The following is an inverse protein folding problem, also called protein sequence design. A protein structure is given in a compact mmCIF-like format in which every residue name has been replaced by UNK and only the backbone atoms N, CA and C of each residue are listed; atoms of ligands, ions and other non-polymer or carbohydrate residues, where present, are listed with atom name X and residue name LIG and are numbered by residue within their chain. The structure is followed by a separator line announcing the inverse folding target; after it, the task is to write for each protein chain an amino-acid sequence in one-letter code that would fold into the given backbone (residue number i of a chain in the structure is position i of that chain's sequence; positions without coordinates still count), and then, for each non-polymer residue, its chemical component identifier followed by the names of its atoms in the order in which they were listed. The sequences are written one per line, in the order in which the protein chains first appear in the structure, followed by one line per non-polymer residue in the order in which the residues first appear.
data_IF_818229343350
#
_entry.id   IF_818229343350
#
_cell.length_a   1.000
_cell.length_b   1.000
_cell.length_c   1.000
_cell.angle_alpha   90.00
_cell.angle_beta   90.00
_cell.angle_gamma   90.00
#
_symmetry.space_group_name_H-M   'P 1'
#
loop_
_entity.id
_entity.type
_entity.pdbx_description
1 polymer ?
#
# COMPACT_ATOMS: atom_id res chain seq x y z
N UNK A 1 -6.21 -3.53 -3.37
CA UNK A 1 -5.86 -2.80 -2.18
C UNK A 1 -5.86 -1.36 -2.23
N UNK A 2 -6.67 -0.67 -1.80
CA UNK A 2 -5.87 0.83 -1.89
C UNK A 2 -5.36 1.26 -0.77
N UNK A 3 -4.32 2.01 -1.08
CA UNK A 3 -3.54 2.42 0.17
C UNK A 3 -2.83 3.75 0.54
N UNK A 4 -2.72 4.69 1.57
CA UNK A 4 -2.34 6.18 1.42
C UNK A 4 -0.79 6.07 1.05
N UNK A 5 -0.70 7.20 1.25
CA UNK A 5 0.59 7.87 1.32
C UNK A 5 1.69 7.44 2.68
N UNK A 6 1.08 7.29 3.63
CA UNK A 6 1.70 6.85 4.72
C UNK A 6 1.88 5.24 4.69
N UNK A 7 1.22 4.68 4.62
CA UNK A 7 1.28 2.87 4.06
C UNK A 7 2.23 2.43 2.96
N UNK A 8 2.33 3.67 2.11
CA UNK A 8 3.08 3.71 0.73
C UNK A 8 4.80 3.73 1.67
N UNK A 9 4.72 4.86 2.40
CA UNK A 9 5.75 4.84 2.72
C UNK A 9 6.36 4.03 3.69
N UNK A 10 5.54 3.35 4.61
CA UNK A 10 5.82 2.21 5.49
C UNK A 10 6.43 1.24 4.28
N UNK A 11 5.98 0.78 3.33
CA UNK A 11 5.61 -0.48 2.24
C UNK A 11 6.89 -0.15 1.74
N UNK A 12 7.83 0.87 2.09
CA UNK A 12 9.61 0.37 1.37
C UNK A 12 10.27 0.13 2.03
N UNK A 13 10.04 0.15 3.85
CA UNK A 13 10.64 -1.14 4.60
C UNK A 13 10.19 -2.64 4.50
N UNK A 14 9.60 -2.66 3.29
CA UNK A 14 8.69 -4.11 2.71
C UNK A 14 7.52 -4.53 2.91
N UNK A 15 6.72 -3.72 4.00
CA UNK A 15 5.41 -4.06 4.62
C UNK A 15 4.51 -2.38 5.13
N UNK A 16 3.78 -2.76 5.30
CA UNK A 16 2.25 -1.55 6.21
C UNK A 16 1.57 -2.25 6.94
N UNK A 17 1.19 -1.53 7.66
CA UNK A 17 -0.77 -2.22 8.40
C UNK A 17 -1.24 -1.83 7.69
N UNK A 18 -2.88 -2.60 8.30
CA UNK A 18 -3.84 -2.38 7.77
C UNK A 18 -5.11 -3.37 8.18
N UNK A 19 -5.91 -2.35 8.23
CA UNK A 19 -7.25 -2.83 8.85
C UNK A 19 -8.18 -3.83 8.42
N UNK A 20 -7.77 -4.02 6.72
CA UNK A 20 -8.56 -4.40 5.80
C UNK A 20 -7.53 -5.59 5.57
N UNK A 21 -8.60 -6.73 5.55
CA UNK A 21 -7.21 -7.84 5.11
C UNK A 21 -7.46 -8.21 3.30
N UNK A 22 -6.03 -7.90 2.96
CA UNK A 22 -6.64 -8.36 1.43
C UNK A 22 -6.03 -9.67 0.85
N UNK A 23 -5.83 -9.72 -0.51
CA UNK A 23 -5.57 -11.25 -0.78
C UNK A 23 -4.10 -11.13 -1.52
N UNK A 24 -3.86 -12.60 -1.66
CA UNK A 24 -2.83 -12.57 -1.37
C UNK A 24 -2.70 -12.67 -3.43
N UNK A 25 -1.36 -11.88 -4.03
CA UNK A 25 -1.53 -11.18 -5.62
C UNK A 25 -1.93 -10.50 -5.56
N UNK A 26 -3.27 -9.42 -4.91
CA UNK A 26 -4.31 -8.48 -4.99
C UNK A 26 -3.14 -6.99 -5.71
N UNK A 27 -3.38 -6.62 -6.61
CA UNK A 27 -2.66 -5.33 -6.50
C UNK A 27 -3.18 -4.09 -6.34
N UNK A 28 -1.71 -3.30 -5.42
CA UNK A 28 -2.24 -2.19 -4.65
C UNK A 28 -1.88 -1.25 -5.38
N UNK A 29 -2.99 -0.33 -5.13
CA UNK A 29 -2.86 0.99 -5.65
C UNK A 29 -2.88 2.21 -4.80
N UNK A 30 -1.79 2.74 -4.98
CA UNK A 30 -1.99 3.87 -3.94
C UNK A 30 -2.42 5.53 -4.58
N UNK A 31 -3.60 5.78 -3.32
CA UNK A 31 -4.40 6.80 -3.73
C UNK A 31 -3.62 8.36 -3.21
N UNK A 32 -3.42 9.25 -4.33
CA UNK A 32 -2.73 10.13 -3.82
C UNK A 32 -3.79 11.77 -4.27
N UNK A 33 -3.81 12.68 -3.26
CA UNK A 33 -5.03 13.58 -3.74
C UNK A 33 -3.93 14.33 -4.56
N UNK A 34 -4.60 15.39 -5.15
CA UNK A 34 -3.70 16.20 -6.12
C UNK A 34 -5.17 17.72 -5.73
N UNK A 35 -4.75 18.85 -6.56
CA UNK A 35 -5.50 19.40 -6.24
C UNK A 35 -6.42 20.02 -7.33
N UNK A 36 -6.59 18.53 -7.79
CA UNK A 36 -7.96 18.46 -9.02
C UNK A 36 -8.55 17.26 -8.31
N UNK A 37 -8.66 16.77 -7.58
CA UNK A 37 -9.16 15.35 -6.77
C UNK A 37 -7.86 14.31 -6.70
N UNK A 38 -8.39 13.53 -6.99
CA UNK A 38 -7.71 12.02 -6.66
C UNK A 38 -7.06 11.02 -7.98
N UNK A 39 -5.80 11.13 -7.85
CA UNK A 39 -4.97 9.90 -8.93
C UNK A 39 -4.56 8.54 -7.94
N UNK A 40 -5.00 7.43 -8.67
CA UNK A 40 -4.52 6.31 -8.36
C UNK A 40 -3.66 5.86 -9.19
N UNK A 41 -2.48 5.37 -8.60
CA UNK A 41 -1.14 4.80 -8.77
C UNK A 41 -0.85 3.45 -8.55
N UNK A 42 -0.89 2.43 -9.55
CA UNK A 42 -0.67 1.06 -9.32
C UNK A 42 1.09 1.26 -8.55
N UNK A 43 1.27 0.52 -8.12
CA UNK A 43 2.46 0.59 -6.99
C UNK A 43 2.91 -0.89 -6.53
N UNK A 44 2.41 -1.60 -6.67
CA UNK A 44 2.75 -3.25 -6.63
C UNK A 44 1.78 -4.47 -6.24
N UNK A 45 2.12 -5.44 -6.22
CA UNK A 45 1.16 -6.42 -5.29
C UNK A 45 1.54 -6.76 -4.19
N UNK A 46 0.31 -7.44 -3.64
CA UNK A 46 0.59 -7.66 -1.87
C UNK A 46 1.40 -9.32 -2.28
N UNK A 47 2.38 -9.17 -1.78
CA UNK A 47 3.18 -10.95 -2.04
C UNK A 47 3.06 -11.76 -0.53
N UNK A 48 2.70 -10.68 0.79
CA UNK A 48 2.48 -11.71 2.27
C UNK A 48 1.45 -10.86 2.85
N UNK A 49 0.67 -12.07 3.25
CA UNK A 49 -0.46 -11.25 4.73
C UNK A 49 -0.03 -12.00 5.78
N UNK A 50 0.25 -11.07 6.86
CA UNK A 50 0.68 -11.76 8.65
C UNK A 50 -0.78 -11.22 9.10
N UNK A 51 -1.57 -12.03 9.73
CA UNK A 51 -2.93 -11.76 10.56
C UNK A 51 -1.90 -11.43 11.57
N UNK A 52 -2.40 -10.08 12.74
CA UNK A 52 -2.05 -9.48 13.90
C UNK A 52 -3.00 -9.86 14.92
N UNK A 53 -4.46 -10.47 14.93
CA UNK A 53 -5.45 -10.44 15.10
C UNK A 53 -6.31 -9.03 15.34
N UNK A 54 -7.59 -8.97 15.59
CA UNK A 54 -8.01 -7.76 16.33
C UNK A 54 -8.33 -6.85 15.43
N UNK A 55 -8.59 -7.40 13.77
CA UNK A 55 -8.88 -7.22 12.43
C UNK A 55 -8.00 -6.22 11.61
N UNK A 56 -6.56 -6.34 12.98
CA UNK A 56 -5.29 -6.20 11.87
C UNK A 56 -4.35 -6.80 11.49
N UNK A 57 -3.91 -6.22 10.22
CA UNK A 57 -3.03 -7.64 9.42
C UNK A 57 -1.28 -6.40 9.03
N UNK A 58 -0.33 -7.22 9.09
CA UNK A 58 0.45 -6.79 8.38
C UNK A 58 1.04 -7.13 6.81
N UNK A 59 0.70 -6.14 5.61
CA UNK A 59 0.79 -6.78 4.58
C UNK A 59 1.98 -6.39 3.97
N UNK A 60 2.71 -7.03 3.19
CA UNK A 60 4.18 -7.23 2.51
C UNK A 60 3.92 -6.92 0.93
N UNK A 61 4.48 -6.11 0.29
CA UNK A 61 4.41 -5.95 -1.20
C UNK A 61 5.55 -6.12 -1.29
N UNK A 62 5.17 -7.12 -2.94
CA UNK A 62 6.47 -7.53 -3.74
C UNK A 62 6.66 -5.93 -5.30
N UNK A 63 7.46 -5.97 -5.59
CA UNK A 63 7.72 -5.29 -6.34
C UNK A 63 7.19 -3.56 -6.02
N UNK A 64 7.40 -2.81 -4.89
CA UNK A 64 6.81 -1.85 -4.83
C UNK A 64 7.59 -0.81 -5.71
N UNK A 65 6.70 0.03 -6.92
CA UNK A 65 6.92 0.79 -8.11
C UNK A 65 7.06 2.37 -7.23
N UNK A 66 8.39 2.79 -7.89
CA UNK A 66 8.75 4.35 -6.98
C UNK A 66 7.61 5.29 -7.42
N UNK A 67 7.21 5.71 -6.97
CA UNK A 67 6.34 7.10 -7.39
C UNK A 67 6.84 8.77 -6.93
N UNK A 68 6.95 9.42 -8.37
CA UNK A 68 7.18 10.81 -8.18
C UNK A 68 6.40 11.34 -7.27
N UNK A 69 7.19 12.65 -6.41
CA UNK A 69 6.40 13.41 -5.56
C UNK A 69 6.18 13.38 -4.32
N UNK A 70 6.34 12.33 -4.39
CA UNK A 70 6.15 11.26 -2.87
C UNK A 70 7.35 12.00 -1.66
N UNK A 71 8.53 11.68 -2.32
CA UNK A 71 9.58 12.04 -2.28
C UNK A 71 10.10 13.53 -2.23
N UNK A 72 9.80 14.43 -1.51
CA UNK A 72 10.13 15.90 -1.58
C UNK A 72 11.18 16.10 -0.05
#
# INVERSE_FOLDING_TARGET
MQINSEQYRAARDGHFFSRITPLNGEPVTLNMPTPRGRRFLPVGNVSEIKDLGQGKCLVRIANLEPVQGIYS
#
